data_IF_447939339913
#
_entry.id   IF_447939339913
#
_cell.length_a   1.000
_cell.length_b   1.000
_cell.length_c   1.000
_cell.angle_alpha   90.00
_cell.angle_beta   90.00
_cell.angle_gamma   90.00
#
_symmetry.space_group_name_H-M   'P 1'
#
loop_
_entity.id
_entity.type
_entity.pdbx_description
1 polymer ?
#
# COMPACT_ATOMS: atom_id res chain seq x y z
N UNK A 1 -11.02 6.63 -9.96
CA UNK A 1 -11.76 5.16 -9.63
C UNK A 1 -11.05 4.06 -10.20
N UNK A 2 -10.44 3.28 -9.36
CA UNK A 2 -9.71 2.32 -10.09
C UNK A 2 -10.57 1.14 -11.52
N UNK A 3 -9.52 1.12 -12.50
CA UNK A 3 -10.74 0.83 -13.60
C UNK A 3 -10.66 -1.19 -13.19
N UNK A 4 -9.61 -1.42 -12.24
CA UNK A 4 -9.82 -2.83 -11.63
C UNK A 4 -10.76 -3.04 -10.31
N UNK A 5 -11.47 -3.73 -10.17
CA UNK A 5 -12.60 -4.05 -9.26
C UNK A 5 -11.70 -4.81 -8.36
N UNK A 6 -11.11 -4.48 -7.45
CA UNK A 6 -10.33 -5.35 -6.39
C UNK A 6 -11.47 -6.32 -5.53
N UNK A 7 -10.65 -6.85 -4.52
CA UNK A 7 -11.06 -7.57 -3.67
C UNK A 7 -12.41 -7.33 -2.80
N UNK A 8 -13.09 -7.30 -1.53
CA UNK A 8 -14.32 -7.33 -0.81
C UNK A 8 -13.51 -7.81 0.41
N UNK A 9 -13.90 -7.42 1.34
CA UNK A 9 -13.00 -7.90 3.02
C UNK A 9 -13.90 -9.64 3.08
N UNK A 10 -14.85 -9.92 2.54
CA UNK A 10 -14.97 -10.98 2.42
C UNK A 10 -14.46 -12.29 1.95
N UNK A 11 -14.04 -11.66 0.61
CA UNK A 11 -12.93 -12.32 -0.04
C UNK A 11 -12.15 -12.60 0.58
N UNK A 12 -11.37 -11.80 1.41
CA UNK A 12 -9.56 -11.76 1.55
C UNK A 12 -9.56 -12.66 3.12
N UNK A 13 -8.53 -12.91 2.69
CA UNK A 13 -7.45 -14.04 3.27
C UNK A 13 -7.16 -13.50 4.98
N UNK A 14 -6.88 -14.16 5.94
CA UNK A 14 -6.97 -13.62 7.22
C UNK A 14 -5.30 -12.87 7.13
N UNK A 15 -4.63 -13.14 6.48
CA UNK A 15 -2.99 -11.88 6.47
C UNK A 15 -3.54 -11.06 5.68
N UNK A 16 -4.15 -10.56 4.60
CA UNK A 16 -5.06 -9.73 3.90
C UNK A 16 -5.84 -8.83 5.21
N UNK A 17 -7.10 -9.48 5.49
CA UNK A 17 -7.80 -8.75 6.39
C UNK A 17 -6.64 -7.99 7.42
N UNK A 18 -5.49 -8.68 8.22
CA UNK A 18 -4.69 -8.18 9.20
C UNK A 18 -4.30 -6.86 8.18
N UNK A 19 -3.85 -6.90 7.45
CA UNK A 19 -3.10 -5.28 6.55
C UNK A 19 -4.24 -4.41 6.50
N UNK A 20 -5.30 -4.83 6.01
CA UNK A 20 -6.64 -4.05 6.21
C UNK A 20 -6.74 -3.08 7.34
N UNK A 21 -7.03 -4.01 8.54
CA UNK A 21 -6.68 -3.16 9.82
C UNK A 21 -5.68 -2.61 9.71
N UNK A 22 -4.66 -3.11 9.96
CA UNK A 22 -3.52 -2.22 9.78
C UNK A 22 -3.37 -0.51 9.50
N UNK A 23 -3.88 -0.68 7.79
CA UNK A 23 -3.82 0.33 7.00
C UNK A 23 -5.08 1.58 7.48
N UNK A 24 -6.31 0.45 8.10
CA UNK A 24 -7.40 1.56 8.50
C UNK A 24 -6.99 2.52 9.85
N UNK A 25 -5.80 2.20 10.72
CA UNK A 25 -5.21 2.15 11.44
C UNK A 25 -4.37 3.35 11.54
N UNK A 26 -3.77 3.49 10.24
CA UNK A 26 -2.71 4.12 10.14
C UNK A 26 -2.69 5.32 9.39
N UNK A 27 -4.09 5.32 7.89
CA UNK A 27 -4.27 5.88 6.83
C UNK A 27 -5.65 6.36 7.59
N UNK A 28 -6.69 5.53 8.23
CA UNK A 28 -7.91 6.06 8.26
C UNK A 28 -8.88 5.43 7.65
N UNK A 29 -8.16 4.69 6.39
CA UNK A 29 -9.14 3.49 5.69
C UNK A 29 -7.90 2.39 5.02
N UNK A 30 -8.17 1.70 3.95
CA UNK A 30 -7.58 0.89 3.31
C UNK A 30 -7.55 1.75 2.06
N UNK A 31 -5.74 1.33 2.04
CA UNK A 31 -5.50 1.96 0.50
C UNK A 31 -6.35 1.55 -0.64
N UNK A 32 -7.05 2.15 -1.46
CA UNK A 32 -7.49 1.71 -2.62
C UNK A 32 -6.50 0.60 -3.82
N UNK A 33 -5.20 0.88 -3.23
CA UNK A 33 -4.36 -0.08 -4.50
C UNK A 33 -4.47 -1.54 -3.56
N UNK A 34 -4.60 -1.27 -2.47
CA UNK A 34 -4.63 -2.60 -1.86
C UNK A 34 -5.75 -4.11 -2.31
N UNK A 35 -6.77 -3.61 -2.03
CA UNK A 35 -7.67 -4.33 -2.67
C UNK A 35 -7.41 -5.28 -4.46
N UNK A 36 -7.07 -4.82 -4.67
CA UNK A 36 -6.55 -4.95 -6.09
C UNK A 36 -5.65 -5.30 -6.53
N UNK A 37 -4.48 -5.20 -5.32
CA UNK A 37 -3.27 -6.20 -5.26
C UNK A 37 -3.35 -7.69 -4.65
N UNK A 38 -4.56 -7.44 -3.57
CA UNK A 38 -5.17 -8.54 -2.98
C UNK A 38 -5.40 -9.86 -4.39
N UNK A 39 -5.98 -9.54 -5.40
CA UNK A 39 -6.51 -10.48 -6.62
C UNK A 39 -5.58 -11.10 -6.98
N UNK A 40 -4.23 -10.79 -6.59
CA UNK A 40 -2.92 -11.57 -6.55
C UNK A 40 -1.95 -11.03 -5.60
N UNK A 41 -2.12 -12.72 -4.78
CA UNK A 41 -1.35 -12.29 -2.85
C UNK A 41 0.05 -12.21 -3.22
N UNK A 42 0.43 -13.25 -4.20
CA UNK A 42 1.74 -13.28 -4.63
C UNK A 42 2.96 -11.78 -4.91
N UNK A 43 1.82 -10.92 -5.91
CA UNK A 43 2.05 -9.19 -6.49
C UNK A 43 2.21 -8.46 -4.59
N UNK A 44 0.76 -8.71 -4.01
CA UNK A 44 0.69 -8.07 -3.06
C UNK A 44 2.29 -8.04 -2.15
N UNK A 45 2.74 -9.58 -1.51
CA UNK A 45 3.91 -9.83 -1.05
C UNK A 45 4.98 -9.38 -1.19
N UNK A 46 5.38 -8.96 -2.86
CA UNK A 46 5.80 -8.67 -3.25
C UNK A 46 6.21 -6.97 -3.20
N UNK A 47 5.05 -6.66 -3.22
CA UNK A 47 4.99 -5.03 -3.27
C UNK A 47 5.11 -4.46 -1.63
N UNK A 48 4.79 -5.50 -0.39
CA UNK A 48 4.58 -5.22 0.62
C UNK A 48 6.17 -5.32 1.50
N UNK A 49 6.81 -6.18 0.62
CA UNK A 49 8.27 -6.17 0.97
C UNK A 49 9.06 -5.50 0.78
N UNK A 50 8.96 -4.59 -0.58
CA UNK A 50 9.83 -3.92 -0.63
C UNK A 50 9.54 -2.52 -0.29
N UNK A 51 8.67 -2.48 0.03
CA UNK A 51 7.98 -1.49 1.09
C UNK A 51 8.57 -1.29 2.21
N UNK A 52 8.58 -2.99 2.64
CA UNK A 52 9.58 -2.78 4.31
C UNK A 52 10.79 -3.14 3.97
N UNK A 53 11.87 -3.01 2.94
CA UNK A 53 12.86 -2.86 2.66
C UNK A 53 13.39 -1.65 2.75
N UNK A 54 12.44 -0.68 2.01
CA UNK A 54 12.87 0.82 2.24
C UNK A 54 12.82 1.41 3.29
N UNK A 55 12.10 0.68 4.40
CA UNK A 55 11.67 1.44 5.69
C UNK A 55 13.05 1.13 6.97
N UNK A 56 13.20 -0.28 6.24
CA UNK A 56 14.65 -0.95 7.27
C UNK A 56 15.58 -0.71 6.96
N UNK A 57 16.32 0.37 5.30
CA UNK A 57 17.10 0.46 4.94
C UNK A 57 18.15 2.08 5.64
N UNK A 58 17.31 2.53 6.70
CA UNK A 58 17.68 3.78 7.50
C UNK A 58 18.38 4.55 7.01
N UNK A 59 18.38 4.76 5.46
CA UNK A 59 18.90 6.31 4.84
C UNK A 59 18.16 7.72 4.62
N UNK A 60 16.74 7.19 5.02
CA UNK A 60 15.92 8.19 5.05
C UNK A 60 15.17 8.78 6.61
N UNK A 61 14.95 9.39 6.84
CA UNK A 61 14.51 9.08 8.59
C UNK A 61 12.44 9.09 7.94
N UNK A 62 11.73 8.27 8.97
CA UNK A 62 10.59 8.13 8.44
C UNK A 62 9.55 8.61 8.25
N UNK A 63 9.58 10.22 8.66
CA UNK A 63 8.81 11.18 8.21
C UNK A 63 9.62 11.79 6.58
N UNK A 64 10.24 11.98 6.57
CA UNK A 64 11.18 12.80 4.86
C UNK A 64 10.79 11.93 3.98
N UNK A 65 10.34 10.53 4.10
CA UNK A 65 10.16 9.73 3.19
C UNK A 65 9.05 9.80 2.99
N UNK A 66 8.47 10.23 3.24
CA UNK A 66 6.60 10.63 2.63
C UNK A 66 6.56 11.72 1.87
N UNK A 67 7.48 12.74 2.14
CA UNK A 67 7.80 13.75 1.61
C UNK A 67 8.41 13.74 0.30
N UNK A 68 9.20 12.20 0.06
CA UNK A 68 9.93 11.50 -1.35
C UNK A 68 8.65 11.57 -1.87
N UNK A 69 8.18 10.95 -1.08
CA UNK A 69 6.97 9.54 -2.18
C UNK A 69 5.81 10.70 -2.60
N UNK A 70 5.41 11.56 -2.23
CA UNK A 70 4.52 13.06 -3.19
C UNK A 70 5.47 13.89 -3.70
N UNK A 71 6.63 13.99 -3.65
CA UNK A 71 7.50 14.54 -5.10
C UNK A 71 7.65 13.88 -5.99
N UNK A 72 7.88 12.65 -5.54
CA UNK A 72 7.85 11.45 -7.46
C UNK A 72 6.52 11.48 -7.78
N UNK A 73 5.34 11.30 -6.63
CA UNK A 73 3.94 10.64 -7.08
C UNK A 73 3.73 12.29 -8.14
N UNK A 74 3.99 13.52 -7.63
CA UNK A 74 3.74 14.56 -8.64
C UNK A 74 4.16 14.94 -9.82
N UNK A 75 5.45 14.19 -9.85
CA UNK A 75 6.43 14.71 -11.04
C UNK A 75 5.91 13.56 -11.99
N UNK A 76 5.10 11.90 -11.58
CA UNK A 76 4.80 11.57 -12.49
C UNK A 76 3.20 11.77 -12.95
N UNK A 77 2.59 12.94 -12.28
CA UNK A 77 1.18 13.41 -12.32
C UNK A 77 0.20 11.97 -12.04
N UNK A 78 0.69 11.05 -10.70
CA UNK A 78 -0.16 10.17 -10.09
C UNK A 78 -1.10 10.82 -9.14
N UNK A 79 -2.35 10.87 -9.36
CA UNK A 79 -3.68 11.67 -8.68
C UNK A 79 -3.79 11.02 -6.97
N UNK A 80 -3.31 9.84 -7.08
CA UNK A 80 -3.57 9.05 -6.19
C UNK A 80 -2.50 9.34 -5.13
#
# INVERSE_FOLDING_TARGET
MARVIGITEQEATPEIKELFQRQRKMFGDVLNTTPVFALRPTILAGSTALAAGIDTSGLIEPPLKYLVYTKTAWINGCPF
#
